data_IF_567057566870
#
_entry.id   IF_567057566870
#
_cell.length_a   1.000
_cell.length_b   1.000
_cell.length_c   1.000
_cell.angle_alpha   90.00
_cell.angle_beta   90.00
_cell.angle_gamma   90.00
#
_symmetry.space_group_name_H-M   'P 1'
#
loop_
_entity.id
_entity.type
_entity.pdbx_description
1 polymer ?
#
# COMPACT_ATOMS: atom_id res chain seq x y z
N UNK A 1 31.13 -26.92 -45.14
CA UNK A 1 32.16 -27.65 -44.63
C UNK A 1 32.58 -28.54 -43.68
N UNK A 2 33.08 -29.81 -44.02
CA UNK A 2 32.37 -30.74 -42.90
C UNK A 2 33.53 -30.67 -41.40
N UNK A 3 33.17 -31.37 -40.36
CA UNK A 3 33.90 -32.13 -39.53
C UNK A 3 34.06 -31.64 -37.98
N UNK A 4 33.51 -32.15 -37.30
CA UNK A 4 33.48 -32.29 -35.76
C UNK A 4 35.50 -33.52 -35.84
N UNK A 5 35.79 -32.97 -34.79
CA UNK A 5 36.90 -34.77 -34.05
C UNK A 5 37.16 -33.48 -32.18
N UNK A 6 36.60 -34.54 -31.54
CA UNK A 6 36.68 -34.82 -30.14
C UNK A 6 38.68 -35.05 -30.07
N UNK A 7 39.54 -35.14 -28.83
CA UNK A 7 39.29 -35.56 -27.61
C UNK A 7 40.73 -35.18 -27.00
N UNK A 8 40.62 -35.08 -25.36
CA UNK A 8 41.91 -35.57 -24.78
C UNK A 8 41.33 -35.59 -23.41
N UNK A 9 41.38 -36.62 -22.50
CA UNK A 9 41.15 -37.01 -20.96
C UNK A 9 42.18 -36.79 -20.43
N UNK A 10 43.00 -36.20 -19.19
CA UNK A 10 42.54 -36.84 -17.96
C UNK A 10 43.20 -35.94 -16.61
N UNK A 11 42.49 -35.68 -15.67
CA UNK A 11 43.12 -36.47 -13.72
C UNK A 11 41.89 -36.26 -12.96
N UNK A 12 41.67 -37.41 -12.38
CA UNK A 12 41.06 -37.34 -11.05
C UNK A 12 41.88 -37.29 -10.04
N UNK A 13 41.84 -37.15 -9.03
CA UNK A 13 41.84 -37.62 -7.66
C UNK A 13 40.88 -36.83 -6.54
N UNK A 14 40.00 -38.27 -6.21
CA UNK A 14 39.26 -38.25 -4.77
C UNK A 14 39.61 -38.54 -4.05
N UNK A 15 39.26 -38.63 -2.52
CA UNK A 15 39.21 -39.09 -1.39
C UNK A 15 40.43 -38.87 -0.40
N UNK A 16 40.51 -39.16 0.84
CA UNK A 16 40.98 -38.96 2.05
C UNK A 16 40.49 -37.80 2.88
N UNK A 17 39.83 -37.78 3.93
CA UNK A 17 39.83 -38.69 4.79
C UNK A 17 38.24 -38.49 6.23
N UNK A 18 38.31 -39.26 6.15
CA UNK A 18 36.60 -39.77 7.54
C UNK A 18 37.46 -40.12 8.64
N UNK A 19 37.63 -40.11 9.97
CA UNK A 19 37.62 -40.77 11.05
C UNK A 19 37.42 -40.53 12.52
N UNK A 20 36.39 -41.28 12.82
CA UNK A 20 36.03 -41.60 14.22
C UNK A 20 37.44 -41.23 15.41
N UNK A 21 36.58 -41.36 16.70
CA UNK A 21 37.08 -41.70 18.30
C UNK A 21 37.56 -40.56 19.21
N UNK A 22 37.41 -40.46 20.51
CA UNK A 22 37.27 -41.34 21.26
C UNK A 22 36.63 -40.27 22.71
N UNK A 23 35.76 -41.64 23.14
CA UNK A 23 34.79 -41.39 24.49
C UNK A 23 35.91 -40.94 25.74
N UNK A 24 35.27 -40.58 26.87
CA UNK A 24 35.89 -40.86 28.03
C UNK A 24 34.75 -40.65 28.63
N UNK A 25 34.34 -41.84 30.23
CA UNK A 25 33.25 -41.69 31.50
C UNK A 25 33.61 -41.57 32.23
N UNK A 26 32.83 -40.90 33.37
CA UNK A 26 32.99 -41.32 35.31
C UNK A 26 32.12 -40.17 35.58
N UNK A 27 31.66 -40.39 37.24
CA UNK A 27 30.47 -41.14 37.80
C UNK A 27 30.59 -40.57 38.65
N UNK A 28 28.97 -40.52 39.38
CA UNK A 28 28.65 -40.49 40.91
C UNK A 28 28.88 -39.24 41.87
N UNK A 29 27.91 -38.18 42.41
CA UNK A 29 27.48 -38.83 43.71
C UNK A 29 25.93 -38.67 43.72
N UNK A 30 25.18 -39.75 44.31
CA UNK A 30 23.94 -39.15 44.86
C UNK A 30 24.04 -38.36 46.60
N UNK A 31 23.25 -37.42 46.57
CA UNK A 31 22.56 -36.96 48.46
C UNK A 31 21.23 -36.66 47.78
N UNK A 32 20.46 -37.48 48.61
CA UNK A 32 18.82 -37.05 48.83
C UNK A 32 18.66 -35.86 49.78
N UNK A 33 18.07 -35.04 48.95
CA UNK A 33 17.23 -33.93 50.02
C UNK A 33 16.06 -33.51 49.69
N UNK A 34 14.94 -34.94 50.52
CA UNK A 34 13.85 -34.71 50.45
C UNK A 34 12.86 -33.12 50.48
N UNK A 35 12.34 -32.14 50.22
CA UNK A 35 11.68 -30.93 50.21
C UNK A 35 10.47 -31.36 49.77
N UNK A 36 9.40 -31.57 50.67
CA UNK A 36 7.92 -31.51 49.94
C UNK A 36 7.25 -30.68 49.16
N UNK A 37 7.70 -30.51 47.94
CA UNK A 37 6.95 -30.06 46.77
C UNK A 37 5.37 -30.46 46.44
N UNK A 38 4.11 -29.65 47.20
CA UNK A 38 3.31 -30.13 46.76
C UNK A 38 2.58 -30.37 44.96
N UNK A 39 2.13 -31.98 45.03
CA UNK A 39 2.15 -31.75 43.42
C UNK A 39 0.44 -30.50 42.91
N UNK A 40 0.59 -30.11 42.50
CA UNK A 40 -0.48 -29.50 41.27
C UNK A 40 -0.20 -30.06 39.63
N UNK A 41 -0.49 -31.00 39.84
CA UNK A 41 -0.87 -30.96 38.41
C UNK A 41 -1.46 -30.38 37.42
N UNK A 42 -0.91 -29.53 36.23
CA UNK A 42 -1.42 -29.08 35.29
C UNK A 42 -0.55 -29.43 33.56
N UNK A 43 -1.41 -30.23 33.54
CA UNK A 43 -0.80 -30.56 32.32
C UNK A 43 -1.06 -29.87 30.96
N UNK A 44 0.13 -29.27 30.38
CA UNK A 44 -0.46 -28.31 29.40
C UNK A 44 0.69 -29.01 28.39
N UNK A 45 -0.54 -29.44 27.01
CA UNK A 45 -0.32 -29.63 26.26
C UNK A 45 0.81 -28.25 25.18
N UNK A 46 1.61 -28.19 23.86
CA UNK A 46 2.13 -27.61 23.51
C UNK A 46 1.20 -26.51 22.97
N UNK A 47 1.29 -25.33 22.65
CA UNK A 47 0.01 -24.38 22.08
C UNK A 47 1.00 -24.25 20.94
N UNK A 48 0.15 -24.60 19.99
CA UNK A 48 0.46 -24.40 18.42
C UNK A 48 0.56 -23.11 18.44
N UNK A 49 1.51 -22.03 18.03
CA UNK A 49 1.44 -20.87 17.75
C UNK A 49 0.54 -20.47 16.27
N UNK A 50 -0.69 -20.40 16.55
CA UNK A 50 -1.70 -19.86 15.77
C UNK A 50 -1.28 -17.94 15.40
N UNK A 51 -0.40 -18.19 14.82
CA UNK A 51 -0.16 -16.60 14.22
C UNK A 51 -1.82 -15.91 13.75
N UNK A 52 -2.29 -15.33 14.91
CA UNK A 52 -3.94 -14.42 14.33
C UNK A 52 -3.67 -13.01 13.56
N UNK A 53 -3.71 -13.49 11.89
CA UNK A 53 -3.89 -12.53 11.46
C UNK A 53 -4.91 -11.69 11.26
N UNK A 54 -4.52 -10.60 12.52
CA UNK A 54 -5.66 -9.65 12.88
C UNK A 54 -6.15 -9.13 11.50
N UNK A 55 -7.74 -9.93 11.37
CA UNK A 55 -7.48 -9.32 9.98
C UNK A 55 -8.22 -7.56 9.70
N UNK A 56 -7.13 -7.05 9.28
CA UNK A 56 -7.38 -5.42 9.20
C UNK A 56 -9.07 -5.07 8.76
N UNK A 57 -9.68 -4.26 9.23
CA UNK A 57 -10.66 -3.46 9.03
C UNK A 57 -10.62 -3.05 7.85
N UNK A 58 -11.59 -3.72 6.76
CA UNK A 58 -11.94 -3.26 5.36
C UNK A 58 -12.91 -2.19 5.60
N UNK A 59 -12.60 -0.86 5.02
CA UNK A 59 -13.23 0.20 5.12
C UNK A 59 -13.95 0.67 3.53
N UNK A 60 -15.25 1.04 2.98
CA UNK A 60 -15.74 1.36 2.45
C UNK A 60 -15.60 3.11 1.96
N UNK A 61 -15.43 3.19 0.58
CA UNK A 61 -15.28 4.57 0.44
C UNK A 61 -15.32 4.97 -0.96
N UNK A 62 -15.37 6.21 -1.51
CA UNK A 62 -15.87 6.88 -3.20
C UNK A 62 -14.42 7.70 -3.10
N UNK A 63 -14.59 7.97 -4.82
CA UNK A 63 -13.98 9.17 -4.85
C UNK A 63 -14.58 9.83 -6.22
N UNK A 64 -14.14 10.53 -6.35
CA UNK A 64 -15.12 12.28 -7.21
C UNK A 64 -14.11 12.58 -8.03
N UNK A 65 -14.30 13.34 -9.45
CA UNK A 65 -13.43 14.43 -10.28
C UNK A 65 -14.29 15.66 -10.18
N UNK A 66 -15.99 15.76 -9.66
CA UNK A 66 -16.28 16.04 -9.09
C UNK A 66 -16.77 16.77 -7.62
N UNK A 67 -17.26 17.85 -7.52
CA UNK A 67 -17.51 18.47 -6.54
C UNK A 67 -18.75 17.67 -5.17
N UNK A 68 -18.24 17.63 -4.47
CA UNK A 68 -19.51 16.83 -3.29
C UNK A 68 -20.33 17.82 -2.81
N UNK A 69 -21.44 17.74 -3.38
CA UNK A 69 -22.56 18.74 -3.05
C UNK A 69 -23.76 17.44 -2.16
N UNK A 70 -24.58 18.44 -1.69
CA UNK A 70 -25.56 17.55 -1.38
C UNK A 70 -26.19 16.43 -1.91
N UNK A 71 -26.40 17.02 -3.11
CA UNK A 71 -27.13 15.98 -4.04
C UNK A 71 -26.53 14.70 -4.42
N UNK A 72 -24.97 14.88 -4.57
CA UNK A 72 -23.89 14.03 -4.80
C UNK A 72 -24.15 12.96 -3.89
N UNK A 73 -23.59 13.63 -2.56
CA UNK A 73 -23.73 12.87 -1.16
C UNK A 73 -25.33 12.26 -1.18
N UNK A 74 -26.36 12.58 -1.11
CA UNK A 74 -27.33 11.84 -0.70
C UNK A 74 -27.72 10.86 -2.18
N UNK A 75 -27.41 11.49 -3.17
CA UNK A 75 -27.42 10.05 -4.25
C UNK A 75 -26.53 8.75 -3.77
N UNK A 76 -25.33 8.90 -3.37
CA UNK A 76 -24.22 7.90 -2.96
C UNK A 76 -24.69 7.01 -1.84
N UNK A 77 -25.41 7.60 -0.60
CA UNK A 77 -26.23 7.20 0.35
C UNK A 77 -27.13 6.21 -0.11
N UNK A 78 -27.99 6.89 -0.99
CA UNK A 78 -28.75 6.01 -1.60
C UNK A 78 -28.97 4.73 -2.06
N UNK A 79 -28.17 4.82 -3.20
CA UNK A 79 -27.62 3.98 -4.15
C UNK A 79 -26.77 3.06 -3.90
N UNK A 80 -26.01 3.48 -3.50
CA UNK A 80 -24.18 2.53 -3.34
C UNK A 80 -24.30 2.11 -1.85
N UNK A 81 -24.76 3.18 -0.95
CA UNK A 81 -24.36 3.65 0.81
C UNK A 81 -23.57 4.10 1.33
N UNK A 82 -23.45 4.30 2.59
CA UNK A 82 -22.85 5.83 3.60
C UNK A 82 -21.33 5.46 3.08
N UNK A 83 -20.23 6.30 2.48
CA UNK A 83 -19.40 6.38 2.68
C UNK A 83 -18.31 6.53 3.87
N UNK A 84 -17.02 5.68 4.20
CA UNK A 84 -16.13 6.21 5.77
C UNK A 84 -15.48 7.43 5.22
N UNK A 85 -14.86 7.19 3.63
CA UNK A 85 -13.82 7.81 3.22
C UNK A 85 -14.66 8.15 1.60
N UNK A 86 -14.29 9.61 1.32
CA UNK A 86 -14.36 10.14 0.13
C UNK A 86 -12.97 10.92 -0.53
N UNK A 87 -12.32 10.46 -1.70
CA UNK A 87 -11.19 10.84 -1.97
C UNK A 87 -11.20 12.29 -2.89
N UNK A 88 -10.61 12.97 -2.85
CA UNK A 88 -10.67 14.40 -3.59
C UNK A 88 -9.55 15.17 -3.70
N UNK A 89 -9.49 16.19 -4.87
CA UNK A 89 -8.56 16.48 -5.60
C UNK A 89 -8.43 17.84 -5.03
N UNK A 90 -6.79 17.76 -4.68
CA UNK A 90 -6.40 18.85 -3.69
C UNK A 90 -6.57 20.26 -4.70
N UNK A 91 -6.76 20.59 -5.49
CA UNK A 91 -6.73 21.68 -6.43
C UNK A 91 -7.45 21.58 -7.96
N UNK A 92 -8.39 22.40 -8.40
CA UNK A 92 -8.93 22.42 -9.69
C UNK A 92 -7.90 21.91 -10.60
N UNK A 93 -7.90 20.94 -11.27
CA UNK A 93 -7.31 20.58 -12.75
C UNK A 93 -8.06 20.87 -14.01
N UNK A 94 -7.95 22.04 -14.69
CA UNK A 94 -8.70 22.58 -15.68
C UNK A 94 -9.25 21.53 -16.89
N UNK A 95 -10.56 20.68 -16.52
CA UNK A 95 -10.85 19.96 -17.50
C UNK A 95 -10.53 18.31 -16.78
N UNK A 96 -9.93 18.09 -15.87
CA UNK A 96 -9.47 16.29 -15.31
C UNK A 96 -10.58 16.45 -14.11
N UNK A 97 -10.30 17.80 -13.01
CA UNK A 97 -11.05 17.23 -11.58
C UNK A 97 -11.35 18.80 -11.22
N UNK A 98 -12.55 18.75 -10.45
CA UNK A 98 -12.40 19.88 -8.94
C UNK A 98 -12.09 19.66 -8.13
N UNK A 99 -11.36 21.00 -7.70
CA UNK A 99 -10.32 20.88 -6.18
C UNK A 99 -11.09 21.03 -4.95
N UNK A 100 -10.94 20.37 -4.01
CA UNK A 100 -11.67 20.32 -2.74
C UNK A 100 -12.17 21.75 -2.36
N UNK A 101 -13.15 21.93 -1.49
CA UNK A 101 -13.81 23.14 -1.18
C UNK A 101 -13.71 23.49 0.04
N UNK A 102 -14.33 24.12 0.85
CA UNK A 102 -14.41 24.48 2.60
C UNK A 102 -15.84 23.87 2.66
N UNK A 103 -16.89 24.09 1.96
CA UNK A 103 -18.37 23.25 1.93
C UNK A 103 -17.94 22.54 1.73
N UNK A 104 -17.25 21.24 0.66
CA UNK A 104 -17.07 20.14 0.88
C UNK A 104 -16.59 19.21 2.01
N UNK A 105 -15.91 19.64 2.24
CA UNK A 105 -14.91 19.47 3.82
C UNK A 105 -15.93 19.58 4.88
N UNK A 106 -16.71 20.85 5.01
CA UNK A 106 -17.85 20.66 6.02
C UNK A 106 -19.02 19.40 5.77
N UNK A 107 -19.21 19.72 4.57
CA UNK A 107 -20.22 18.58 4.22
C UNK A 107 -19.75 17.34 4.79
N UNK A 108 -18.52 16.85 4.24
CA UNK A 108 -18.22 15.66 4.41
C UNK A 108 -17.79 15.16 6.17
N UNK A 109 -17.28 15.89 6.75
CA UNK A 109 -17.25 15.77 8.36
C UNK A 109 -18.28 16.18 9.38
N UNK A 110 -19.24 16.59 8.64
CA UNK A 110 -20.45 16.70 9.19
C UNK A 110 -20.99 15.15 9.37
N UNK A 111 -21.06 14.47 7.87
CA UNK A 111 -21.84 13.24 7.72
C UNK A 111 -20.72 12.14 8.83
N UNK A 112 -19.38 12.69 9.16
CA UNK A 112 -18.34 11.76 9.63
C UNK A 112 -17.67 11.13 8.68
N UNK A 113 -17.38 11.61 7.80
CA UNK A 113 -16.54 10.73 5.82
C UNK A 113 -15.18 11.20 6.31
N UNK A 114 -14.43 10.61 6.29
CA UNK A 114 -12.66 10.91 6.21
C UNK A 114 -12.39 11.42 4.84
N UNK A 115 -11.18 12.20 4.28
CA UNK A 115 -11.05 12.60 3.45
C UNK A 115 -9.89 12.60 2.53
N UNK A 116 -9.52 11.87 1.79
CA UNK A 116 -8.24 11.21 1.34
C UNK A 116 -7.73 12.80 0.21
N UNK A 117 -6.55 12.81 0.06
CA UNK A 117 -5.96 14.28 -0.73
C UNK A 117 -5.42 13.52 -2.54
N UNK A 118 -6.20 13.82 -3.02
CA UNK A 118 -5.45 13.29 -4.70
C UNK A 118 -4.67 14.15 -5.31
N UNK A 119 -3.35 14.04 -5.89
CA UNK A 119 -2.61 15.34 -6.59
C UNK A 119 -2.80 14.70 -7.88
N UNK A 120 -2.72 16.04 -8.74
CA UNK A 120 -3.39 15.90 -10.36
C UNK A 120 -2.34 16.35 -11.31
N UNK A 121 -1.96 17.26 -10.99
CA UNK A 121 -1.13 18.54 -11.51
C UNK A 121 -0.16 18.46 -12.70
N UNK A 122 0.00 17.00 -12.94
CA UNK A 122 0.84 16.73 -13.98
C UNK A 122 0.58 15.53 -14.74
N UNK A 123 0.75 15.26 -15.92
CA UNK A 123 0.89 14.24 -16.76
C UNK A 123 1.92 13.70 -17.52
N UNK A 124 3.42 13.50 -16.31
CA UNK A 124 4.58 13.46 -17.14
C UNK A 124 4.99 12.72 -15.64
N UNK A 125 5.21 11.72 -15.18
CA UNK A 125 6.00 10.99 -13.87
C UNK A 125 7.16 10.60 -14.01
N UNK A 126 8.38 11.56 -14.60
CA UNK A 126 9.42 11.00 -14.88
C UNK A 126 10.65 12.09 -14.54
N UNK A 127 11.62 11.21 -14.47
CA UNK A 127 12.93 11.99 -13.84
C UNK A 127 12.58 12.29 -11.95
N UNK A 128 13.77 12.35 -11.53
CA UNK A 128 14.14 13.06 -10.06
C UNK A 128 13.54 13.96 -9.73
N UNK A 129 13.80 15.19 -10.70
CA UNK A 129 13.79 16.66 -10.50
C UNK A 129 12.11 16.87 -10.70
N UNK A 130 11.38 16.26 -11.50
CA UNK A 130 10.02 16.28 -11.40
C UNK A 130 9.45 16.03 -10.58
N UNK A 131 9.67 14.62 -10.21
CA UNK A 131 9.65 14.17 -8.90
C UNK A 131 9.32 14.73 -7.33
N UNK A 132 10.23 15.64 -7.10
CA UNK A 132 10.61 16.44 -6.01
C UNK A 132 9.69 17.57 -6.71
N UNK A 133 9.76 18.43 -7.78
CA UNK A 133 8.75 19.49 -7.88
C UNK A 133 7.42 19.46 -8.03
N UNK A 134 6.78 17.99 -7.96
CA UNK A 134 5.40 17.76 -7.89
C UNK A 134 5.00 17.28 -6.86
N UNK A 135 5.88 17.12 -5.58
CA UNK A 135 5.77 16.95 -4.18
C UNK A 135 5.80 18.10 -3.74
N UNK A 136 6.67 19.12 -3.71
CA UNK A 136 6.43 20.33 -3.47
C UNK A 136 5.19 21.16 -3.61
N UNK A 137 4.59 21.03 -4.69
CA UNK A 137 3.45 21.67 -5.20
C UNK A 137 2.20 20.95 -4.62
N UNK A 138 2.11 19.54 -4.30
CA UNK A 138 1.28 19.00 -3.67
C UNK A 138 1.30 19.39 -1.84
N UNK A 139 2.42 19.22 -1.46
CA UNK A 139 2.48 19.62 0.22
C UNK A 139 2.24 21.58 -0.07
N UNK A 140 2.22 22.16 -0.86
CA UNK A 140 1.61 23.93 -1.11
C UNK A 140 -0.08 23.92 -1.03
N UNK A 141 -0.20 22.81 -2.09
CA UNK A 141 -1.84 22.87 -2.18
C UNK A 141 -2.48 22.40 -0.36
N UNK A 142 -1.82 21.14 0.07
CA UNK A 142 -2.48 20.71 0.94
C UNK A 142 -2.41 21.82 2.25
N UNK A 143 -1.10 22.31 2.44
CA UNK A 143 -1.32 23.64 3.12
C UNK A 143 -2.07 24.94 2.87
N UNK A 144 -2.63 25.09 1.24
CA UNK A 144 -3.53 26.09 1.02
C UNK A 144 -5.03 25.78 1.64
N UNK A 145 -5.04 24.22 1.67
CA UNK A 145 -6.33 23.31 2.39
C UNK A 145 -6.27 23.44 3.77
N UNK A 146 -5.31 24.17 4.58
CA UNK A 146 -5.30 23.57 5.62
C UNK A 146 -5.06 21.89 6.06
N UNK A 147 -4.97 21.03 5.42
CA UNK A 147 -5.03 19.85 5.76
C UNK A 147 -4.25 19.41 6.58
N UNK A 148 -4.54 18.65 7.97
CA UNK A 148 -3.82 18.20 8.90
C UNK A 148 -2.44 17.76 8.47
N UNK A 149 -1.49 18.02 9.28
CA UNK A 149 -0.16 17.19 9.67
C UNK A 149 -0.58 15.75 9.63
N UNK A 150 0.31 14.59 9.20
CA UNK A 150 0.03 13.37 8.86
C UNK A 150 -0.73 12.99 7.75
N UNK A 151 -1.71 13.62 7.02
CA UNK A 151 -2.33 13.64 5.70
C UNK A 151 -1.19 12.79 4.55
N UNK A 152 -1.88 11.64 4.61
CA UNK A 152 -1.16 11.35 3.36
C UNK A 152 -1.41 12.09 1.98
N UNK A 153 -0.73 12.19 1.18
CA UNK A 153 -1.14 12.42 -0.79
C UNK A 153 -0.50 11.91 -1.54
N UNK A 154 -1.92 11.36 -2.52
CA UNK A 154 -1.62 10.75 -3.00
C UNK A 154 -1.08 11.13 -4.87
N UNK A 155 0.19 10.88 -5.03
CA UNK A 155 0.11 10.99 -6.50
C UNK A 155 -0.96 10.59 -7.64
N UNK A 156 -1.39 10.99 -8.29
CA UNK A 156 -2.37 10.31 -9.54
C UNK A 156 -1.11 10.36 -10.46
N UNK A 157 -1.15 8.87 -10.90
CA UNK A 157 -0.11 8.76 -11.88
C UNK A 157 -1.32 7.45 -12.88
N UNK A 158 -2.04 8.48 -13.74
CA UNK A 158 -2.89 7.49 -14.46
C UNK A 158 -2.13 6.55 -15.76
N UNK A 159 -2.55 5.85 -16.30
CA UNK A 159 -2.28 4.39 -17.12
C UNK A 159 -1.15 4.35 -17.77
N UNK A 160 -1.62 5.73 -18.95
CA UNK A 160 -0.55 6.49 -20.05
C UNK A 160 0.43 7.64 -19.67
N UNK A 161 0.41 7.64 -18.57
CA UNK A 161 1.42 8.98 -18.39
C UNK A 161 2.72 8.22 -18.51
N UNK A 162 4.14 8.98 -19.45
CA UNK A 162 5.42 8.46 -18.81
C UNK A 162 5.68 8.22 -17.65
N UNK A 163 6.27 7.26 -17.02
CA UNK A 163 6.69 6.83 -15.18
C UNK A 163 7.96 6.50 -15.55
N UNK A 164 8.52 6.75 -14.44
CA UNK A 164 9.91 6.24 -14.23
C UNK A 164 10.24 5.85 -12.65
N UNK A 165 11.43 5.43 -12.52
CA UNK A 165 11.81 5.14 -10.91
C UNK A 165 12.34 6.23 -10.89
N UNK A 166 13.27 7.10 -11.02
CA UNK A 166 13.74 8.27 -10.31
C UNK A 166 12.38 8.96 -9.67
N UNK A 167 11.40 9.75 -10.78
CA UNK A 167 10.34 10.14 -10.36
C UNK A 167 9.64 9.47 -8.90
N UNK A 168 9.55 8.18 -9.05
CA UNK A 168 9.19 8.15 -7.63
C UNK A 168 10.03 8.08 -6.49
N UNK A 169 11.37 8.03 -6.64
CA UNK A 169 12.51 8.85 -5.57
C UNK A 169 12.30 10.06 -5.41
N UNK A 170 12.26 10.62 -6.63
CA UNK A 170 12.25 12.21 -6.76
C UNK A 170 10.71 12.97 -5.36
N UNK A 171 9.69 11.56 -5.73
CA UNK A 171 8.48 12.22 -4.67
C UNK A 171 8.92 11.68 -3.08
N UNK A 172 9.33 10.61 -2.97
CA UNK A 172 9.24 9.86 -1.78
C UNK A 172 10.32 10.99 -1.01
N UNK A 173 11.58 11.47 -1.80
CA UNK A 173 12.32 12.39 -1.44
C UNK A 173 11.92 13.44 -0.49
N UNK A 174 10.86 14.01 -0.87
CA UNK A 174 10.47 15.36 -0.58
C UNK A 174 9.35 14.88 0.39
N UNK A 175 8.55 14.08 0.12
CA UNK A 175 6.99 13.65 1.18
C UNK A 175 7.79 13.28 2.52
N UNK A 176 8.69 12.43 2.70
CA UNK A 176 9.54 11.52 3.85
C UNK A 176 10.36 12.51 4.56
N UNK A 177 10.19 14.14 3.94
CA UNK A 177 10.81 15.13 5.11
C UNK A 177 10.12 15.98 5.33
N UNK A 178 8.64 16.01 4.75
CA UNK A 178 7.18 16.63 4.76
C UNK A 178 6.60 16.35 6.37
N UNK A 179 5.85 17.35 6.93
CA UNK A 179 4.57 17.00 7.39
C UNK A 179 3.39 15.56 6.94
N UNK A 180 3.61 15.29 5.98
CA UNK A 180 2.53 14.53 4.97
C UNK A 180 3.08 13.12 4.15
N UNK A 181 2.67 12.22 4.43
CA UNK A 181 2.38 11.07 4.45
C UNK A 181 2.87 11.16 2.31
N UNK A 182 3.77 10.03 2.08
CA UNK A 182 3.61 9.90 0.35
C UNK A 182 2.86 8.49 -0.26
N UNK A 183 1.61 8.97 -0.70
CA UNK A 183 0.76 8.49 -1.29
C UNK A 183 1.06 8.46 -2.68
N UNK A 184 0.97 6.87 -3.69
CA UNK A 184 0.50 7.27 -4.91
C UNK A 184 -0.70 6.13 -5.43
N UNK A 185 -1.18 6.87 -6.22
CA UNK A 185 -2.41 5.96 -6.98
C UNK A 185 -1.69 5.74 -8.36
N UNK A 186 -2.51 4.69 -8.84
CA UNK A 186 -2.39 4.50 -10.15
C UNK A 186 -2.98 3.05 -10.78
N UNK A 187 -2.61 2.55 -11.82
CA UNK A 187 -2.98 0.76 -12.16
C UNK A 187 -1.66 0.26 -11.90
N UNK A 188 -1.57 -0.50 -10.80
CA UNK A 188 -0.63 -1.31 -10.26
C UNK A 188 -0.89 -2.76 -10.70
N UNK A 189 -1.25 -2.51 -11.95
CA UNK A 189 -0.80 -4.23 -12.69
C UNK A 189 0.68 -4.48 -13.21
N UNK A 190 1.27 -5.62 -13.06
CA UNK A 190 2.54 -6.08 -13.38
C UNK A 190 2.82 -5.66 -14.94
N UNK A 191 1.71 -5.27 -15.86
CA UNK A 191 2.07 -5.14 -17.03
C UNK A 191 2.15 -3.91 -16.81
N UNK A 192 1.84 -2.76 -16.24
CA UNK A 192 1.97 -1.25 -16.33
C UNK A 192 3.27 -0.85 -15.93
N UNK A 193 3.29 0.21 -16.41
CA UNK A 193 5.31 0.86 -16.67
C UNK A 193 5.16 1.58 -14.74
N UNK A 194 4.08 1.77 -14.11
CA UNK A 194 4.16 2.05 -13.02
C UNK A 194 4.44 0.83 -11.43
N UNK A 195 4.17 0.14 -12.37
CA UNK A 195 4.73 -1.31 -11.18
C UNK A 195 5.81 -1.51 -11.27
N UNK A 196 6.63 -1.81 -12.43
CA UNK A 196 7.81 -1.67 -13.01
C UNK A 196 8.84 -0.66 -12.42
N UNK A 197 8.32 0.85 -12.69
CA UNK A 197 8.99 1.88 -12.04
C UNK A 197 9.08 1.73 -10.20
N UNK A 198 8.30 1.00 -9.65
CA UNK A 198 7.89 1.69 -8.38
C UNK A 198 8.96 0.20 -7.94
N UNK A 199 8.83 -0.81 -8.73
CA UNK A 199 9.85 -1.99 -8.06
C UNK A 199 11.12 -1.56 -7.73
N UNK A 200 11.42 -0.87 -9.40
CA UNK A 200 12.91 -0.27 -9.80
C UNK A 200 13.35 0.76 -8.57
N UNK A 201 12.27 1.77 -7.90
CA UNK A 201 12.77 2.65 -7.04
C UNK A 201 12.71 2.01 -5.78
N UNK A 202 12.35 1.02 -5.32
CA UNK A 202 11.97 0.20 -4.22
C UNK A 202 13.11 -1.16 -4.04
N UNK A 203 13.91 -1.13 -4.75
CA UNK A 203 14.82 -2.35 -4.97
C UNK A 203 15.64 -2.18 -4.12
N UNK A 204 16.39 -1.41 -3.70
CA UNK A 204 17.38 -0.47 -2.92
C UNK A 204 17.25 0.43 -1.48
N UNK A 205 15.89 0.90 -1.55
CA UNK A 205 15.17 2.05 -0.50
C UNK A 205 14.11 1.40 0.07
N UNK A 206 14.24 0.26 1.31
CA UNK A 206 13.67 -0.63 2.20
C UNK A 206 12.43 0.85 2.58
N UNK A 207 12.55 2.10 2.99
CA UNK A 207 11.98 3.10 3.67
C UNK A 207 10.93 3.61 2.30
N UNK A 208 11.21 3.57 1.11
CA UNK A 208 10.31 4.41 0.20
C UNK A 208 9.05 3.05 -0.55
N UNK A 209 9.45 1.60 0.29
CA UNK A 209 8.70 0.69 -0.03
C UNK A 209 7.88 0.47 1.11
N UNK A 210 8.43 0.92 2.49
CA UNK A 210 7.28 0.62 3.01
C UNK A 210 6.82 1.73 4.09
N UNK A 211 6.98 2.76 3.34
CA UNK A 211 6.29 4.42 3.95
C UNK A 211 5.59 4.61 2.77
N UNK A 212 6.07 4.45 1.71
CA UNK A 212 4.53 5.20 0.04
C UNK A 212 3.50 4.12 0.51
N UNK A 213 2.33 4.75 1.02
CA UNK A 213 1.41 4.43 0.20
C UNK A 213 1.00 4.01 -1.12
N UNK A 214 0.37 2.86 -1.47
CA UNK A 214 -0.31 2.58 -2.68
C UNK A 214 -1.61 2.26 -2.26
N UNK A 215 -2.01 2.88 -3.91
CA UNK A 215 -3.64 3.17 -3.59
C UNK A 215 -3.89 2.74 -5.34
N UNK A 216 -4.29 1.32 -5.29
CA UNK A 216 -4.25 0.56 -6.61
C UNK A 216 -5.57 0.46 -7.11
N UNK A 217 -5.59 0.78 -8.88
CA UNK A 217 -6.60 0.88 -9.46
C UNK A 217 -6.70 -0.57 -10.37
N UNK A 218 -6.40 -1.20 -9.99
CA UNK A 218 -6.45 -2.90 -10.41
C UNK A 218 -6.70 -4.16 -9.35
N UNK A 219 -6.93 -4.87 -10.08
CA UNK A 219 -8.24 -4.81 -11.22
C UNK A 219 -9.15 -4.71 -10.86
N UNK A 220 -9.94 -4.04 -11.97
CA UNK A 220 -11.26 -3.65 -12.03
C UNK A 220 -12.17 -4.92 -12.23
N UNK A 221 -13.47 -4.55 -10.57
CA UNK A 221 -14.29 -5.54 -10.26
C UNK A 221 -15.49 -4.74 -11.45
N UNK A 222 -15.83 -3.80 -11.35
CA UNK A 222 -17.34 -3.02 -11.24
C UNK A 222 -17.76 -2.09 -10.41
N UNK A 223 -18.20 -1.65 -10.35
CA UNK A 223 -19.15 -0.45 -9.59
C UNK A 223 -20.22 -1.83 -8.53
N UNK A 224 -20.32 -1.39 -7.48
CA UNK A 224 -21.16 -2.32 -6.53
C UNK A 224 -21.70 -1.49 -5.15
N UNK A 225 -22.96 -1.60 -4.47
CA UNK A 225 -23.33 -1.09 -3.50
C UNK A 225 -22.02 -1.19 -2.47
N UNK A 226 -21.72 -1.05 -1.50
CA UNK A 226 -21.37 -0.96 -0.30
C UNK A 226 -21.27 -2.52 0.40
N UNK A 227 -22.33 -3.40 0.67
CA UNK A 227 -22.82 -4.15 1.16
C UNK A 227 -22.56 -5.18 -0.13
N UNK A 228 -22.33 -4.99 -1.26
CA UNK A 228 -21.71 -6.37 -2.10
C UNK A 228 -20.51 -5.71 -2.38
N UNK A 229 -19.25 -4.58 -1.93
CA UNK A 229 -18.12 -4.93 -2.51
C UNK A 229 -17.32 -5.98 -2.21
N UNK A 230 -16.62 -5.89 -3.61
CA UNK A 230 -15.58 -7.19 -3.26
C UNK A 230 -14.79 -7.44 -2.18
N UNK A 231 -14.17 -8.94 -1.82
CA UNK A 231 -13.18 -8.78 -1.35
C UNK A 231 -11.52 -8.11 -1.53
N UNK A 232 -11.04 -6.87 -0.42
CA UNK A 232 -9.88 -6.53 -0.87
C UNK A 232 -8.64 -7.69 -1.52
N UNK A 233 -8.40 -7.59 -3.08
CA UNK A 233 -7.49 -7.98 -3.04
C UNK A 233 -6.99 -7.14 -4.52
N UNK A 234 -6.56 -5.93 -4.06
CA UNK A 234 -5.75 -5.06 -5.02
C UNK A 234 -4.39 -6.15 -5.94
N UNK A 235 -3.91 -6.10 -7.38
CA UNK A 235 -2.91 -6.01 -7.78
C UNK A 235 -1.73 -4.67 -7.09
N UNK A 236 -0.30 -5.18 -7.19
CA UNK A 236 0.52 -4.82 -5.94
C UNK A 236 1.86 -4.92 -5.92
N UNK A 237 2.59 -4.30 -6.21
CA UNK A 237 4.27 -4.72 -5.97
C UNK A 237 3.84 -5.65 -4.37
N UNK A 238 5.44 -6.64 -4.87
CA UNK A 238 5.10 -7.41 -3.58
C UNK A 238 5.45 -6.79 -2.42
N UNK A 239 5.25 -6.90 -1.20
CA UNK A 239 5.71 -6.24 0.56
C UNK A 239 5.75 -5.08 0.28
N UNK A 240 4.56 -4.34 -1.00
CA UNK A 240 4.67 -2.90 -0.56
C UNK A 240 3.29 -2.70 -0.01
N UNK A 241 3.31 -1.27 0.52
CA UNK A 241 2.32 -0.92 1.38
C UNK A 241 0.69 -0.42 1.05
N UNK A 242 0.60 -1.14 0.38
CA UNK A 242 -1.32 -1.29 -0.78
C UNK A 242 -2.19 -1.37 0.63
N UNK A 243 -2.78 -0.08 0.65
CA UNK A 243 -3.82 0.19 1.46
C UNK A 243 -4.84 0.55 1.05
N UNK A 244 -5.08 1.15 -0.31
CA UNK A 244 -6.42 1.85 -1.43
C UNK A 244 -6.27 0.35 -2.35
N UNK A 245 -7.40 0.11 -2.73
CA UNK A 245 -7.86 -0.25 -3.99
C UNK A 245 -9.56 0.26 -4.47
N UNK A 246 -8.97 1.00 -5.93
CA UNK A 246 -9.89 1.31 -6.72
C UNK A 246 -10.58 0.10 -7.26
N UNK A 247 -11.37 -0.39 -7.14
CA UNK A 247 -12.17 -1.62 -7.64
C UNK A 247 -13.38 -1.43 -9.08
N UNK A 248 -14.19 -0.08 -9.25
CA UNK A 248 -15.02 0.24 -10.37
C UNK A 248 -15.23 1.01 -10.41
N UNK A 249 -14.92 1.79 -11.65
CA UNK A 249 -15.23 3.41 -12.12
C UNK A 249 -16.72 3.52 -12.93
N UNK A 250 -16.50 5.22 -12.97
CA UNK A 250 -17.80 5.46 -13.39
C UNK A 250 -19.48 5.16 -13.40
N UNK A 251 -19.48 5.37 -12.15
CA UNK A 251 -20.80 4.48 -11.36
C UNK A 251 -21.95 5.62 -11.86
N UNK A 252 -23.37 5.20 -12.75
CA UNK A 252 -24.08 5.31 -13.86
C UNK A 252 -24.96 6.18 -13.05
N UNK A 253 -25.52 6.08 -11.75
CA UNK A 253 -26.45 6.90 -10.63
C UNK A 253 -25.82 7.94 -10.10
N UNK A 254 -24.62 7.89 -9.56
CA UNK A 254 -24.25 8.97 -9.18
C UNK A 254 -22.34 8.80 -9.62
N UNK A 255 -21.87 10.10 -10.22
CA UNK A 255 -20.38 9.82 -11.20
C UNK A 255 -19.36 9.88 -9.96
N UNK A 256 -19.15 8.52 -9.56
CA UNK A 256 -18.14 8.09 -8.69
C UNK A 256 -17.73 7.12 -8.58
N UNK A 257 -16.43 6.52 -7.93
CA UNK A 257 -15.48 5.28 -8.54
C UNK A 257 -15.89 5.09 -6.73
N UNK A 258 -15.95 3.49 -7.10
CA UNK A 258 -16.05 2.86 -5.56
C UNK A 258 -14.68 2.05 -5.44
N UNK A 259 -14.41 2.20 -3.99
CA UNK A 259 -13.39 1.94 -3.37
C UNK A 259 -13.11 1.37 -2.04
N UNK A 260 -11.92 0.54 -1.47
CA UNK A 260 -11.68 -0.56 -0.51
C UNK A 260 -11.03 0.36 0.40
N UNK A 261 -10.80 0.21 1.34
CA UNK A 261 -8.98 0.57 2.32
C UNK A 261 -9.61 -0.31 3.13
N UNK A 262 -7.63 -0.34 3.27
CA UNK A 262 -7.71 -1.25 4.78
C UNK A 262 -7.68 0.21 5.97
N UNK A 263 -8.56 -0.36 6.89
CA UNK A 263 -8.66 0.78 8.47
C UNK A 263 -7.45 1.42 8.50
N UNK A 264 -6.68 1.15 8.31
CA UNK A 264 -5.62 1.93 9.15
C UNK A 264 -4.55 3.32 7.69
N UNK A 265 -5.63 3.07 6.76
CA UNK A 265 -5.88 4.39 5.93
C UNK A 265 -6.36 5.44 6.66
N UNK A 266 -6.97 5.44 7.61
CA UNK A 266 -7.98 6.03 8.68
C UNK A 266 -7.05 7.03 9.79
N UNK A 267 -6.28 6.47 9.84
CA UNK A 267 -4.91 7.23 10.80
C UNK A 267 -4.02 8.28 9.69
N UNK A 268 -4.05 8.68 8.44
CA UNK A 268 -3.97 9.09 7.23
C UNK A 268 -4.93 9.69 6.13
N UNK A 269 -6.29 9.56 6.94
CA UNK A 269 -7.10 10.64 6.49
C UNK A 269 -7.57 12.11 6.68
N UNK A 270 -8.13 13.01 6.19
CA UNK A 270 -8.28 13.80 7.07
C UNK A 270 -9.65 14.09 7.45
N UNK A 271 -9.71 13.87 8.85
CA UNK A 271 -11.40 13.69 9.98
C UNK A 271 -11.98 15.36 10.19
#
# INVERSE_FOLDING_TARGET
MYKQRREKRLNNWKDLINWRLLIWVSSALLLFVIFPIIFHQNNHAPSNSEHNQETSKIVWGVDSASKVTDELFKCVDKYYGKPDIWARYTKTNKGASAGLTAEEMKLLHKNKVNILLIYNHFNNATTEKAGENEAKAAIQYAKELKAPKGTVLFADIEPKYPVDADFIKGWYKIMSKSDYHPGIYGVFDPDQKIYKAFNQAAKNNKSLKDETILWSAAPQKGITKKENAPKFNPSAPKNSRILGYQYGMEAKSCNIDTNLFKGEILSFSWE
#
